data_IF_290829310147
#
_entry.id   IF_290829310147
#
_cell.length_a   1.000
_cell.length_b   1.000
_cell.length_c   1.000
_cell.angle_alpha   90.00
_cell.angle_beta   90.00
_cell.angle_gamma   90.00
#
_symmetry.space_group_name_H-M   'P 1'
#
loop_
_entity.id
_entity.type
_entity.pdbx_description
1 polymer ?
#
# COMPACT_ATOMS: atom_id res chain seq x y z
N UNK A 1 -26.05 2.47 16.62
CA UNK A 1 -26.31 4.05 15.86
C UNK A 1 -25.05 4.59 15.84
N UNK A 2 -24.31 3.74 15.82
CA UNK A 2 -22.83 4.75 15.70
C UNK A 2 -22.81 5.06 14.61
N UNK A 3 -22.88 6.79 14.11
CA UNK A 3 -23.11 7.32 13.44
C UNK A 3 -21.56 6.97 12.51
N UNK A 4 -21.54 6.05 11.07
CA UNK A 4 -21.06 6.33 10.37
C UNK A 4 -20.51 8.43 9.59
N UNK A 5 -19.18 8.49 10.23
CA UNK A 5 -19.03 9.85 10.03
C UNK A 5 -18.00 9.12 8.74
N UNK A 6 -18.65 9.90 7.58
CA UNK A 6 -18.46 9.69 5.98
C UNK A 6 -18.38 10.84 5.57
N UNK A 7 -16.77 11.36 6.17
CA UNK A 7 -15.24 12.23 6.00
C UNK A 7 -15.36 12.35 4.37
N UNK A 8 -16.51 13.32 4.10
CA UNK A 8 -16.37 13.52 2.94
C UNK A 8 -15.15 14.77 2.39
N UNK A 9 -14.00 14.10 3.54
CA UNK A 9 -12.84 15.07 3.02
C UNK A 9 -12.39 14.89 0.97
N UNK A 10 -12.95 16.13 0.75
CA UNK A 10 -12.98 16.29 -0.52
C UNK A 10 -11.01 16.61 -0.57
N UNK A 11 -10.40 16.38 -0.03
CA UNK A 11 -8.95 16.71 0.57
C UNK A 11 -7.61 15.56 0.63
N UNK A 12 -6.96 15.71 -0.39
CA UNK A 12 -6.25 14.62 -0.33
C UNK A 12 -4.81 14.34 1.56
N UNK A 13 -5.19 13.77 2.33
CA UNK A 13 -4.63 13.64 3.24
C UNK A 13 -2.88 14.09 3.40
N UNK A 14 -2.10 13.74 2.19
CA UNK A 14 -0.63 13.96 1.86
C UNK A 14 -0.51 15.31 1.34
N UNK A 15 -1.09 15.78 0.47
CA UNK A 15 -0.89 17.32 0.07
C UNK A 15 -2.27 18.46 0.11
N UNK A 16 -3.29 18.24 0.64
CA UNK A 16 -4.19 18.58 1.16
C UNK A 16 -4.92 19.11 -0.52
N UNK A 17 -4.93 18.52 -1.53
CA UNK A 17 -5.62 19.15 -3.19
C UNK A 17 -6.93 18.48 -3.16
N UNK A 18 -7.79 18.89 -3.75
CA UNK A 18 -9.04 18.21 -4.20
C UNK A 18 -8.98 17.03 -4.52
N UNK A 19 -9.52 16.36 -3.95
CA UNK A 19 -9.65 14.43 -4.57
C UNK A 19 -11.27 14.06 -5.02
N UNK A 20 -11.32 14.23 -6.54
CA UNK A 20 -12.56 13.80 -6.78
C UNK A 20 -13.06 11.76 -7.26
N UNK A 21 -11.27 11.50 -7.64
CA UNK A 21 -10.79 10.53 -8.54
C UNK A 21 -10.78 9.46 -7.71
N UNK A 22 -10.01 8.46 -7.46
CA UNK A 22 -10.25 7.02 -6.32
C UNK A 22 -8.50 7.69 -6.28
N UNK A 23 -7.83 8.16 -6.85
CA UNK A 23 -6.37 8.41 -6.61
C UNK A 23 -6.13 10.50 -6.62
N UNK A 24 -5.62 10.75 -5.72
CA UNK A 24 -5.04 12.58 -6.34
C UNK A 24 -4.30 12.22 -7.42
N UNK A 25 -4.76 13.08 -8.03
CA UNK A 25 -3.97 13.30 -9.60
C UNK A 25 -2.53 14.38 -8.95
N UNK A 26 -2.25 14.71 -8.15
CA UNK A 26 -1.42 15.23 -7.33
C UNK A 26 -0.01 14.71 -6.97
N UNK A 27 -0.17 13.93 -6.36
CA UNK A 27 1.10 13.04 -5.57
C UNK A 27 0.04 11.68 -5.79
N UNK A 28 -0.49 11.18 -6.05
CA UNK A 28 -0.81 9.62 -6.29
C UNK A 28 -1.51 8.87 -5.03
N UNK A 29 -2.45 9.67 -3.96
CA UNK A 29 -2.44 9.18 -2.56
C UNK A 29 -4.03 8.60 -3.48
N UNK A 30 -4.23 7.45 -2.65
CA UNK A 30 -5.89 6.46 -2.76
C UNK A 30 -6.74 7.32 -2.24
N UNK A 31 -7.64 8.04 -2.66
CA UNK A 31 -8.77 8.70 -1.97
C UNK A 31 -9.69 8.28 -0.90
N UNK A 32 -9.94 6.54 -0.95
CA UNK A 32 -10.13 5.71 0.02
C UNK A 32 -8.93 5.46 0.77
N UNK A 33 -8.90 5.79 2.05
CA UNK A 33 -8.20 5.96 3.15
C UNK A 33 -8.72 5.14 4.27
N UNK A 34 -8.94 4.04 4.05
CA UNK A 34 -9.18 3.44 5.23
C UNK A 34 -7.96 2.92 6.46
N UNK A 35 -7.94 3.45 7.79
CA UNK A 35 -7.05 3.12 8.58
C UNK A 35 -6.51 2.01 8.67
N UNK A 36 -5.38 1.77 8.17
CA UNK A 36 -4.42 1.05 8.31
C UNK A 36 -4.24 0.44 9.90
N UNK A 37 -3.65 -0.46 9.99
CA UNK A 37 -3.32 -0.99 11.71
C UNK A 37 -1.65 -1.68 11.45
N UNK A 38 -0.84 -1.19 12.34
CA UNK A 38 0.64 -1.98 12.48
C UNK A 38 0.48 -3.37 12.20
N UNK A 39 -0.39 -4.05 12.92
CA UNK A 39 -0.83 -5.40 13.07
C UNK A 39 -0.91 -6.08 11.43
N UNK A 40 -2.12 -5.31 10.94
CA UNK A 40 -2.80 -5.33 9.52
C UNK A 40 -1.32 -5.31 8.70
N UNK A 41 -0.66 -3.88 8.84
CA UNK A 41 0.84 -4.16 7.56
C UNK A 41 1.80 -5.64 7.79
N UNK A 42 1.86 -5.53 8.80
CA UNK A 42 2.89 -6.45 9.10
C UNK A 42 2.31 -7.74 8.55
N UNK A 43 0.58 -8.28 8.87
CA UNK A 43 0.46 -9.47 7.99
C UNK A 43 0.13 -9.35 6.55
N UNK A 44 0.02 -8.38 5.96
CA UNK A 44 -0.05 -8.21 4.86
C UNK A 44 1.55 -8.45 3.88
N UNK A 45 2.48 -7.88 4.94
CA UNK A 45 3.84 -7.78 4.44
C UNK A 45 4.45 -9.14 4.39
N UNK A 46 3.68 -9.94 5.85
CA UNK A 46 4.66 -11.67 5.88
C UNK A 46 3.94 -12.39 4.83
N UNK A 47 2.29 -11.74 4.25
CA UNK A 47 1.81 -12.47 3.30
C UNK A 47 2.21 -12.44 1.63
N UNK A 48 2.49 -11.11 1.57
CA UNK A 48 3.33 -10.75 0.50
C UNK A 48 4.61 -11.74 0.36
N UNK A 49 5.62 -11.57 1.36
CA UNK A 49 6.77 -11.95 1.72
C UNK A 49 7.04 -13.56 1.12
N UNK A 50 6.08 -14.40 2.04
CA UNK A 50 5.75 -15.69 1.92
C UNK A 50 4.96 -15.98 0.75
N UNK A 51 4.37 -15.72 -0.25
CA UNK A 51 3.85 -15.70 -1.34
C UNK A 51 4.93 -16.95 -1.99
N UNK A 52 4.47 -18.02 -2.39
CA UNK A 52 5.52 -18.89 -3.09
C UNK A 52 6.04 -18.56 -4.27
N UNK A 53 5.27 -17.92 -5.25
CA UNK A 53 5.80 -17.44 -6.61
C UNK A 53 5.97 -16.01 -6.63
N UNK A 54 6.14 -15.54 -5.32
CA UNK A 54 6.48 -14.05 -5.35
C UNK A 54 7.79 -13.62 -6.12
N UNK A 55 7.77 -12.65 -6.61
CA UNK A 55 8.97 -11.92 -7.44
C UNK A 55 10.17 -11.27 -6.17
N UNK A 56 10.10 -11.72 -4.75
CA UNK A 56 10.87 -11.74 -3.57
C UNK A 56 11.62 -12.80 -4.14
N UNK A 57 10.64 -14.15 -4.09
CA UNK A 57 11.83 -15.40 -3.98
C UNK A 57 12.68 -15.52 -5.19
N UNK A 58 11.94 -15.02 -6.08
CA UNK A 58 13.19 -15.00 -7.48
C UNK A 58 14.46 -13.89 -7.15
N UNK A 59 14.24 -13.15 -6.89
CA UNK A 59 15.03 -12.00 -6.22
C UNK A 59 16.24 -12.71 -5.02
N UNK A 60 16.00 -12.97 -4.08
CA UNK A 60 16.31 -13.97 -3.25
C UNK A 60 17.62 -14.70 -3.77
N UNK A 61 16.70 -16.19 -4.50
CA UNK A 61 17.48 -16.99 -5.01
C UNK A 61 18.69 -16.51 -6.15
N UNK A 62 18.54 -15.45 -7.40
CA UNK A 62 19.47 -14.97 -7.85
C UNK A 62 20.39 -14.25 -7.02
N UNK A 63 20.13 -13.47 -5.87
CA UNK A 63 21.29 -13.15 -4.73
C UNK A 63 22.26 -14.08 -4.29
N UNK A 64 21.94 -15.09 -3.81
CA UNK A 64 21.92 -16.22 -3.67
C UNK A 64 23.36 -16.99 -4.37
N UNK A 65 22.29 -17.42 -5.33
CA UNK A 65 23.03 -17.61 -6.56
C UNK A 65 23.76 -17.65 -7.76
N UNK A 66 23.63 -15.99 -7.41
CA UNK A 66 24.06 -15.04 -8.80
C UNK A 66 24.48 -14.06 -8.66
N UNK A 67 24.55 -13.50 -7.17
CA UNK A 67 25.58 -12.15 -6.70
C UNK A 67 25.99 -11.40 -7.94
N UNK A 68 25.15 -9.76 -8.03
CA UNK A 68 25.25 -9.35 -9.22
C UNK A 68 25.00 -9.01 -10.65
N UNK A 69 24.25 -10.30 -11.27
CA UNK A 69 23.41 -9.97 -12.46
C UNK A 69 22.19 -9.38 -12.41
N UNK A 70 21.89 -8.65 -10.89
CA UNK A 70 20.50 -7.96 -11.35
C UNK A 70 20.68 -6.60 -11.50
#
# INVERSE_FOLDING_TARGET
>A
MTQELLDNNTNCLNCGTETQENYCSKCGQLTNTSQITFKETINNFLSIAFAFEGPLWLTIRLLITNPGKL
#
